data_IF_723722921441
#
_entry.id   IF_723722921441
#
_cell.length_a   1.000
_cell.length_b   1.000
_cell.length_c   1.000
_cell.angle_alpha   90.00
_cell.angle_beta   90.00
_cell.angle_gamma   90.00
#
_symmetry.space_group_name_H-M   'P 1'
#
loop_
_entity.id
_entity.type
_entity.pdbx_description
1 polymer ?
#
# COMPACT_ATOMS: atom_id res chain seq x y z
N UNK A 1 -8.57 10.32 10.68
CA UNK A 1 -8.49 9.58 9.75
C UNK A 1 -8.96 10.26 7.99
N UNK A 2 -8.43 10.29 7.71
CA UNK A 2 -8.88 10.87 6.21
C UNK A 2 -10.08 9.98 5.81
N UNK A 3 -11.05 10.38 4.83
CA UNK A 3 -12.19 9.47 4.45
C UNK A 3 -11.44 8.95 2.91
N UNK A 4 -11.92 7.91 2.45
CA UNK A 4 -11.33 7.51 1.67
C UNK A 4 -10.60 7.88 0.08
N UNK A 5 -11.42 8.75 -0.07
CA UNK A 5 -11.31 9.52 -0.83
C UNK A 5 -10.18 10.34 -1.03
N UNK A 6 -10.03 11.36 0.16
CA UNK A 6 -9.13 12.00 0.54
C UNK A 6 -7.94 11.51 0.20
N UNK A 7 -7.68 10.30 1.26
CA UNK A 7 -6.23 9.43 1.35
C UNK A 7 -5.91 8.95 -0.22
N UNK A 8 -7.18 8.45 -1.14
CA UNK A 8 -6.58 8.09 -2.51
C UNK A 8 -6.12 9.66 -3.21
N UNK A 9 -7.03 10.67 -3.08
CA UNK A 9 -6.22 12.04 -3.42
C UNK A 9 -4.82 12.13 -2.90
N UNK A 10 -4.16 11.89 -1.75
CA UNK A 10 -3.21 11.93 -1.27
C UNK A 10 -2.29 11.08 -2.08
N UNK A 11 -2.06 9.96 -1.82
CA UNK A 11 -1.71 8.96 -2.43
C UNK A 11 -1.19 9.14 -4.49
N UNK A 12 -2.63 9.65 -4.91
CA UNK A 12 -2.20 9.86 -6.13
C UNK A 12 -0.61 11.28 -6.82
N UNK A 13 -1.00 12.19 -5.63
CA UNK A 13 0.25 12.68 -5.82
C UNK A 13 1.79 12.74 -6.18
N UNK A 14 1.95 11.50 -5.50
CA UNK A 14 3.28 10.93 -5.45
C UNK A 14 3.29 10.28 -7.05
N UNK A 15 4.02 10.55 -7.69
CA UNK A 15 4.46 10.14 -8.79
C UNK A 15 5.45 8.98 -8.80
N UNK A 16 5.04 7.73 -8.19
CA UNK A 16 5.61 6.45 -7.80
C UNK A 16 5.76 5.68 -8.60
N UNK A 17 6.41 6.08 -9.97
CA UNK A 17 6.49 5.29 -11.58
C UNK A 17 7.87 4.25 -11.51
N UNK A 18 8.21 3.38 -11.96
CA UNK A 18 9.15 1.98 -11.91
C UNK A 18 10.17 3.02 -11.87
N UNK A 19 10.84 4.29 -11.83
CA UNK A 19 11.96 4.86 -12.32
C UNK A 19 12.29 6.01 -11.34
N UNK A 20 11.40 6.30 -10.24
CA UNK A 20 11.26 7.54 -9.48
C UNK A 20 11.09 6.66 -8.33
N UNK A 21 12.64 6.23 -8.02
CA UNK A 21 12.74 5.65 -6.80
C UNK A 21 12.25 6.85 -5.56
N UNK A 22 13.04 7.94 -5.80
CA UNK A 22 12.35 8.63 -4.81
C UNK A 22 11.37 8.89 -4.25
N UNK A 23 10.20 9.18 -5.07
CA UNK A 23 9.19 8.88 -4.63
C UNK A 23 7.87 7.57 -4.62
N UNK A 24 8.89 6.28 -4.88
CA UNK A 24 8.50 5.28 -4.33
C UNK A 24 8.81 5.07 -2.83
N UNK A 25 10.14 6.10 -2.69
CA UNK A 25 10.25 5.71 -0.97
C UNK A 25 9.08 6.80 -0.20
N UNK A 26 8.91 7.76 -0.88
CA UNK A 26 7.92 8.70 -0.30
C UNK A 26 6.76 8.58 0.22
N UNK A 27 6.02 7.89 -1.27
CA UNK A 27 4.76 7.09 -0.97
C UNK A 27 4.90 6.00 0.56
N UNK A 28 5.79 5.27 0.56
CA UNK A 28 5.74 3.81 1.11
C UNK A 28 5.98 4.78 2.40
N UNK A 29 7.24 5.92 3.00
CA UNK A 29 6.77 6.37 3.93
C UNK A 29 5.49 6.93 4.48
N UNK A 30 4.83 7.74 3.45
CA UNK A 30 3.76 8.44 3.54
C UNK A 30 2.59 7.37 4.28
N UNK A 31 2.85 6.19 3.98
CA UNK A 31 1.49 5.25 4.34
C UNK A 31 1.89 4.39 5.34
N UNK A 32 3.36 4.16 5.71
CA UNK A 32 3.97 3.61 7.31
C UNK A 32 3.50 5.02 8.08
N UNK A 33 3.82 6.46 8.09
CA UNK A 33 3.48 7.48 8.83
C UNK A 33 2.32 7.69 9.68
N UNK A 34 0.83 7.23 7.70
CA UNK A 34 -0.29 7.44 7.97
C UNK A 34 -0.92 6.23 9.08
N UNK A 35 -0.64 5.20 8.43
CA UNK A 35 -0.91 4.02 9.88
C UNK A 35 -0.56 4.45 10.82
N UNK A 36 0.60 4.31 11.35
CA UNK A 36 1.05 4.34 12.75
C UNK A 36 0.50 5.51 13.52
N UNK A 37 0.14 6.43 13.02
CA UNK A 37 -1.04 7.48 13.35
C UNK A 37 -1.78 7.36 13.52
N UNK A 38 -2.74 6.46 12.53
CA UNK A 38 -4.68 6.53 13.19
C UNK A 38 -4.70 5.20 13.32
N UNK A 39 -3.65 4.04 13.75
CA UNK A 39 -3.62 3.26 14.91
C UNK A 39 -3.80 3.33 15.96
N UNK A 40 -4.34 3.12 16.96
CA UNK A 40 -4.71 2.78 18.43
C UNK A 40 -3.59 1.88 19.46
N UNK A 41 -3.41 0.67 18.47
CA UNK A 41 -2.78 -0.64 18.72
C UNK A 41 -0.83 -0.37 18.62
N UNK A 42 -0.26 -1.24 18.44
CA UNK A 42 0.96 -1.09 18.21
C UNK A 42 1.25 -2.13 17.16
N UNK A 43 1.59 -2.04 15.86
CA UNK A 43 1.77 -2.79 14.80
C UNK A 43 3.13 -3.16 14.89
N UNK A 44 3.19 -4.29 14.34
CA UNK A 44 4.89 -4.96 13.17
C UNK A 44 5.09 -4.56 12.49
N UNK A 45 6.07 -3.56 12.19
CA UNK A 45 6.31 -3.23 10.65
C UNK A 45 7.70 -3.97 9.82
N UNK A 46 7.68 -3.93 8.69
CA UNK A 46 8.81 -4.58 7.99
C UNK A 46 9.03 -3.74 6.64
N UNK A 47 10.13 -3.31 6.29
CA UNK A 47 10.77 -2.98 5.17
C UNK A 47 11.12 -3.75 4.68
N UNK A 48 10.70 -4.58 3.38
CA UNK A 48 11.95 -5.33 2.47
C UNK A 48 12.77 -4.78 1.45
N UNK A 49 13.71 -4.34 1.22
CA UNK A 49 14.00 -3.93 -0.42
C UNK A 49 15.17 -4.47 -1.03
N UNK A 50 14.61 -4.37 -1.95
CA UNK A 50 15.85 -4.62 -3.60
C UNK A 50 15.65 -4.05 -4.65
N UNK A 51 17.06 -3.88 -4.65
CA UNK A 51 17.35 -2.79 -6.14
C UNK A 51 16.47 -1.59 -6.18
N UNK A 52 16.50 -1.05 -4.58
CA UNK A 52 15.27 0.27 -4.35
C UNK A 52 13.76 0.34 -4.38
N UNK A 53 13.29 -1.09 -4.42
CA UNK A 53 12.05 -0.74 -4.72
C UNK A 53 11.64 -1.83 -3.35
N UNK A 54 10.85 -0.49 -1.92
CA UNK A 54 10.42 -1.18 -0.52
C UNK A 54 9.10 -1.64 -1.25
N UNK A 55 8.93 -2.94 -0.12
CA UNK A 55 7.68 -3.82 0.24
C UNK A 55 7.24 -3.25 1.89
N UNK A 56 6.60 -2.82 1.71
CA UNK A 56 6.25 -1.90 3.48
C UNK A 56 4.94 -3.46 3.60
N UNK A 57 5.48 -3.86 4.69
CA UNK A 57 4.33 -5.01 5.23
C UNK A 57 4.05 -4.02 6.93
N UNK A 58 2.53 -4.27 7.27
CA UNK A 58 2.41 -3.88 8.75
C UNK A 58 1.28 -4.45 9.06
N UNK A 59 1.59 -5.55 9.89
CA UNK A 59 0.81 -6.92 10.74
C UNK A 59 0.13 -6.42 12.37
N UNK A 60 -0.49 -7.11 13.02
CA UNK A 60 -1.07 -7.23 14.37
C UNK A 60 0.05 -8.01 14.94
N UNK A 61 0.01 -9.34 14.54
CA UNK A 61 0.92 -10.19 14.86
C UNK A 61 2.15 -10.88 14.37
N UNK A 62 2.15 -11.19 12.94
CA UNK A 62 3.18 -11.88 11.71
C UNK A 62 3.26 -10.69 10.67
N UNK A 63 4.60 -10.31 10.37
CA UNK A 63 4.78 -9.51 8.97
C UNK A 63 5.21 -11.16 8.56
N UNK A 64 5.36 -12.02 8.39
CA UNK A 64 6.02 -13.15 8.20
C UNK A 64 4.93 -14.09 7.75
N UNK A 65 3.68 -14.44 8.10
CA UNK A 65 3.09 -15.35 8.23
C UNK A 65 1.59 -14.65 9.14
N UNK A 66 0.80 -13.86 8.31
CA UNK A 66 -0.37 -13.33 8.58
C UNK A 66 -1.52 -14.35 8.24
N UNK A 67 -2.85 -14.23 8.72
CA UNK A 67 -3.67 -14.90 8.42
C UNK A 67 -4.60 -14.79 7.40
N UNK A 68 -4.48 -13.30 7.16
CA UNK A 68 -5.11 -12.64 6.29
C UNK A 68 -4.57 -11.31 6.12
N UNK A 69 -3.87 -11.30 4.69
CA UNK A 69 -3.44 -9.90 3.95
C UNK A 69 -4.34 -9.39 3.22
N UNK A 70 -4.12 -7.75 3.66
CA UNK A 70 -4.71 -6.57 2.32
C UNK A 70 -3.38 -6.35 1.58
N UNK A 71 -3.78 -7.04 0.06
CA UNK A 71 -2.54 -6.35 -0.55
C UNK A 71 -2.91 -5.31 -1.56
N UNK A 72 -2.24 -4.09 -2.07
CA UNK A 72 -2.39 -2.70 -2.59
C UNK A 72 -0.53 -2.47 -3.08
N UNK A 73 -0.50 -2.53 -4.48
CA UNK A 73 0.75 -2.17 -4.80
C UNK A 73 0.46 -0.32 -4.80
N UNK A 74 1.90 0.43 -4.53
CA UNK A 74 2.02 1.72 -4.42
C UNK A 74 2.50 2.36 -6.22
N UNK A 75 3.27 1.62 -6.73
CA UNK A 75 3.66 2.24 -7.93
C UNK A 75 2.55 2.12 -8.91
N UNK A 76 2.81 2.75 -10.23
CA UNK A 76 2.00 3.06 -11.16
C UNK A 76 2.37 3.49 -12.47
N UNK A 77 2.05 3.11 -13.20
CA UNK A 77 2.98 3.37 -14.78
C UNK A 77 2.79 5.01 -15.23
N UNK A 78 3.80 5.18 -15.61
CA UNK A 78 3.81 6.49 -15.92
C UNK A 78 2.80 7.01 -16.90
N UNK A 79 2.88 8.42 -16.47
CA UNK A 79 1.96 9.29 -17.07
C UNK A 79 2.62 11.11 -17.23
N UNK A 80 1.04 11.53 -17.27
CA UNK A 80 1.86 12.83 -18.05
C UNK A 80 1.68 13.88 -16.36
N UNK A 81 1.78 14.84 -15.93
CA UNK A 81 2.45 15.60 -15.16
C UNK A 81 0.81 16.00 -14.52
N UNK A 82 -0.05 16.39 -15.38
CA UNK A 82 -1.14 16.75 -15.28
C UNK A 82 -2.27 15.97 -14.12
N UNK A 83 -2.19 14.19 -14.45
CA UNK A 83 -2.48 12.86 -14.12
C UNK A 83 -2.22 12.96 -12.61
N UNK A 84 -1.41 13.13 -11.78
CA UNK A 84 -0.59 13.23 -10.22
C UNK A 84 -1.24 14.08 -10.00
N UNK A 85 -2.17 15.47 -10.48
CA UNK A 85 -3.20 16.16 -10.14
C UNK A 85 -4.69 15.77 -9.87
N UNK A 86 -4.79 15.46 -8.45
CA UNK A 86 -6.75 14.10 -8.52
C UNK A 86 -7.74 15.25 -8.48
N UNK A 87 -8.42 14.81 -9.41
CA UNK A 87 -9.87 15.51 -9.26
C UNK A 87 -10.54 14.72 -9.16
N UNK A 88 -11.88 15.39 -8.36
CA UNK A 88 -13.22 14.73 -8.48
C UNK A 88 -13.96 15.55 -8.76
N UNK A 89 -14.86 14.49 -9.91
CA UNK A 89 -16.18 15.34 -10.84
C UNK A 89 -17.09 14.08 -11.24
N UNK A 90 -17.97 14.62 -10.99
CA UNK A 90 -19.38 13.63 -11.31
C UNK A 90 -19.50 12.30 -10.51
N UNK A 91 -19.26 12.59 -9.35
CA UNK A 91 -18.75 11.70 -8.12
C UNK A 91 -18.09 10.24 -8.47
N UNK A 92 -17.00 10.97 -9.56
CA UNK A 92 -15.97 10.09 -9.47
C UNK A 92 -14.24 10.58 -9.93
N UNK A 93 -13.77 9.65 -8.88
CA UNK A 93 -12.15 10.17 -8.88
C UNK A 93 -11.16 10.17 -9.89
N UNK A 94 -10.67 11.15 -10.64
CA UNK A 94 -9.54 11.17 -11.82
C UNK A 94 -8.05 11.33 -11.50
N UNK A 95 -7.68 10.72 -11.69
CA UNK A 95 -6.01 10.89 -12.07
C UNK A 95 -4.94 9.64 -11.96
N UNK A 96 -3.91 9.61 -12.04
CA UNK A 96 -2.95 7.79 -12.40
C UNK A 96 -2.97 7.06 -10.89
N UNK A 97 -3.70 6.10 -10.88
CA UNK A 97 -3.81 4.87 -10.18
C UNK A 97 -4.96 5.09 -9.53
N UNK A 98 -5.99 5.90 -9.93
CA UNK A 98 -7.07 6.39 -9.32
C UNK A 98 -8.25 4.89 -9.48
N UNK A 99 -7.86 4.23 -9.91
CA UNK A 99 -8.35 2.79 -10.55
C UNK A 99 -7.61 1.62 -10.17
N UNK A 100 -6.00 1.44 -10.84
CA UNK A 100 -5.29 0.61 -10.54
C UNK A 100 -3.51 1.97 -9.93
N UNK A 101 -3.22 0.84 -8.90
CA UNK A 101 -4.64 0.86 -7.47
C UNK A 101 -4.51 1.66 -6.24
N UNK A 102 -4.45 2.97 -6.51
CA UNK A 102 -4.26 3.62 -5.04
C UNK A 102 -5.81 4.14 -4.27
N UNK A 103 -6.55 4.42 -5.54
CA UNK A 103 -8.11 4.28 -4.56
C UNK A 103 -8.23 2.92 -3.73
N UNK A 104 -8.71 1.92 -5.03
CA UNK A 104 -8.32 0.63 -4.16
C UNK A 104 -7.44 0.33 -2.42
N UNK A 105 -6.06 0.88 -2.71
CA UNK A 105 -5.35 0.93 -1.75
C UNK A 105 -5.60 1.97 -0.84
N UNK A 106 -6.28 3.05 -0.99
CA UNK A 106 -6.72 3.81 0.02
C UNK A 106 -7.95 3.02 0.58
N UNK A 107 -8.60 2.16 0.20
CA UNK A 107 -9.81 1.42 0.81
C UNK A 107 -9.07 0.25 1.80
N UNK A 108 -8.25 -0.38 1.57
CA UNK A 108 -7.29 -1.27 2.26
C UNK A 108 -6.97 -0.48 2.93
N UNK A 109 -6.07 0.06 3.24
CA UNK A 109 -5.73 1.20 4.53
C UNK A 109 -6.49 1.43 5.35
N UNK A 110 -7.72 2.18 4.54
CA UNK A 110 -8.17 2.42 5.94
C UNK A 110 -9.35 1.65 6.61
N UNK A 111 -9.59 0.76 5.88
CA UNK A 111 -10.19 -0.83 6.36
C UNK A 111 -9.05 -1.57 7.35
N UNK A 112 -8.04 -1.81 6.94
CA UNK A 112 -6.99 -2.40 8.01
C UNK A 112 -7.26 -1.69 9.02
N UNK A 113 -6.77 -0.09 9.23
CA UNK A 113 -6.59 1.20 10.38
C UNK A 113 -8.21 0.57 10.98
N UNK A 114 -9.40 0.24 10.69
CA UNK A 114 -10.84 0.39 11.60
C UNK A 114 -10.44 -1.20 12.04
N UNK A 115 -10.29 -1.55 11.68
CA UNK A 115 -10.49 -3.18 11.97
C UNK A 115 -9.02 -3.72 13.24
N UNK A 116 -8.09 -2.93 12.43
CA UNK A 116 -7.29 -3.16 14.48
C UNK A 116 -7.48 -2.22 15.79
N UNK A 117 -8.43 -1.12 15.05
CA UNK A 117 -8.98 -0.48 16.07
C UNK A 117 -9.97 -0.63 16.74
N UNK A 118 -10.74 -1.58 16.13
CA UNK A 118 -12.06 -2.44 17.05
C UNK A 118 -11.39 -3.30 17.07
N UNK A 119 -10.54 -4.41 16.72
CA UNK A 119 -9.65 -5.78 17.82
C UNK A 119 -8.80 -5.77 17.06
N UNK A 120 -7.72 -5.80 18.15
CA UNK A 120 -5.97 -6.18 18.03
C UNK A 120 -5.89 -7.57 17.93
N UNK A 121 -6.69 -8.13 18.05
CA UNK A 121 -6.37 -9.68 18.05
C UNK A 121 -6.74 -9.96 16.71
N UNK A 122 -7.31 -9.19 15.58
CA UNK A 122 -7.02 -9.85 14.52
C UNK A 122 -5.62 -10.49 14.03
N UNK A 123 -5.56 -11.49 12.85
CA UNK A 123 -4.23 -11.70 12.38
C UNK A 123 -4.28 -10.95 11.42
N UNK A 124 -3.94 -10.15 11.01
CA UNK A 124 -4.43 -9.43 9.56
C UNK A 124 -2.74 -8.59 8.98
N UNK A 125 -2.50 -8.47 7.94
CA UNK A 125 -1.37 -7.79 7.49
C UNK A 125 -1.86 -6.68 6.37
N UNK A 126 -0.95 -5.73 6.04
CA UNK A 126 -1.08 -5.11 5.05
C UNK A 126 -0.12 -5.20 4.07
N UNK A 127 0.13 -5.81 2.60
CA UNK A 127 1.48 -6.11 2.09
C UNK A 127 1.68 -5.21 0.74
N UNK A 128 2.08 -4.13 0.60
CA UNK A 128 2.36 -2.69 -0.16
C UNK A 128 3.42 -2.93 -1.11
N UNK A 129 3.84 -3.77 -2.16
CA UNK A 129 4.78 -3.14 -2.90
C UNK A 129 4.85 -2.45 -3.39
N UNK A 130 6.13 -1.94 -4.64
CA UNK A 130 6.12 -1.03 -4.91
C UNK A 130 6.74 -0.82 -6.40
N UNK A 131 6.53 -2.49 -7.15
CA UNK A 131 7.38 -3.01 -8.49
C UNK A 131 6.24 -3.66 -8.78
N UNK A 132 4.99 -3.66 -8.79
CA UNK A 132 4.07 -4.73 -9.38
C UNK A 132 3.67 -4.17 -10.87
N UNK A 133 4.03 -2.71 -11.25
CA UNK A 133 3.61 -2.37 -12.58
C UNK A 133 5.08 -2.85 -13.60
N UNK A 134 6.22 -3.40 -13.01
CA UNK A 134 7.38 -3.86 -13.38
C UNK A 134 7.35 -5.55 -13.21
N UNK A 135 6.19 -6.10 -12.95
CA UNK A 135 6.38 -7.27 -12.84
C UNK A 135 6.76 -8.12 -11.08
N UNK A 136 6.67 -7.33 -10.36
CA UNK A 136 6.81 -7.92 -9.04
C UNK A 136 7.94 -8.55 -8.43
N UNK A 137 9.34 -8.53 -9.53
CA UNK A 137 10.26 -9.49 -9.13
C UNK A 137 11.05 -8.52 -7.87
N UNK A 138 11.40 -7.48 -7.39
CA UNK A 138 11.98 -6.95 -6.72
C UNK A 138 10.98 -6.90 -5.41
N UNK A 139 9.55 -7.29 -5.40
CA UNK A 139 8.78 -6.83 -3.92
C UNK A 139 8.07 -8.06 -3.35
N UNK A 140 7.42 -8.80 -4.32
CA UNK A 140 6.37 -9.88 -4.02
C UNK A 140 7.33 -11.08 -4.21
N UNK A 141 8.02 -11.03 -5.20
CA UNK A 141 8.99 -12.31 -5.36
C UNK A 141 10.06 -12.70 -4.43
N UNK A 142 10.42 -11.51 -4.27
CA UNK A 142 11.77 -11.35 -2.86
C UNK A 142 11.05 -11.85 -1.69
N UNK A 143 9.88 -11.38 -1.74
CA UNK A 143 9.36 -11.46 -0.27
C UNK A 143 9.04 -12.76 -0.20
N UNK A 144 8.41 -13.74 -1.05
CA UNK A 144 8.18 -14.79 -0.55
C UNK A 144 9.10 -16.32 -0.85
N UNK A 145 9.91 -15.47 -1.82
CA UNK A 145 11.02 -16.91 -2.02
C UNK A 145 12.58 -15.99 -0.72
N UNK A 146 12.64 -15.43 -0.87
CA UNK A 146 14.08 -14.62 0.26
C UNK A 146 13.42 -14.55 1.49
N UNK A 147 12.54 -13.69 1.93
CA UNK A 147 12.02 -13.35 3.31
C UNK A 147 11.37 -14.41 3.56
N UNK A 148 10.70 -15.56 2.95
CA UNK A 148 9.58 -16.34 3.33
C UNK A 148 7.99 -16.19 3.53
N UNK A 149 7.71 -15.03 3.11
CA UNK A 149 6.18 -14.49 3.51
C UNK A 149 5.44 -15.20 3.15
N UNK A 150 4.02 -15.55 3.85
CA UNK A 150 3.05 -16.88 3.25
C UNK A 150 2.40 -16.21 4.46
N UNK A 151 0.69 -16.32 3.66
CA UNK A 151 -0.53 -15.89 4.22
C UNK A 151 -1.86 -16.98 3.76
N UNK A 152 -2.44 -17.14 4.55
CA UNK A 152 -3.87 -18.48 4.58
C UNK A 152 -4.85 -17.61 3.68
N UNK A 153 -5.25 -15.79 3.19
CA UNK A 153 -5.70 -15.90 2.21
C UNK A 153 -5.48 -14.28 2.00
N UNK A 154 -5.91 -13.90 0.67
CA UNK A 154 -5.13 -12.39 -0.01
C UNK A 154 -6.94 -11.61 -0.17
N UNK A 155 -7.03 -10.35 -0.02
CA UNK A 155 -7.54 -9.61 -0.62
C UNK A 155 -6.94 -8.24 -1.34
N UNK A 156 -7.48 -8.54 -2.76
CA UNK A 156 -6.96 -7.59 -3.63
C UNK A 156 -7.61 -7.64 -4.47
N UNK A 157 -8.18 -5.78 -4.10
CA UNK A 157 -9.54 -5.10 -5.41
C UNK A 157 -8.45 -4.88 -6.40
N UNK A 158 -7.63 -5.47 -7.36
CA UNK A 158 -7.12 -4.75 -8.45
C UNK A 158 -7.67 -5.43 -9.83
#
# INVERSE_FOLDING_TARGET
MLNTIELAKELIKFKSTPHNLEEIHNVTKFVLDYVQKHSKTALQTKILEKNGYPTLIIATQSVKKPALTFYAHLDVVPAKNNDFTPVVKDNKLYGRGSGDMKGPAASLINAFITLVNSNPNYDICLFLPTDEESGGHNCCKHAIETFGFRTKCVIMPD
#
